data_IF_245824056295
#
_entry.id   IF_245824056295
#
_cell.length_a   1.000
_cell.length_b   1.000
_cell.length_c   1.000
_cell.angle_alpha   90.00
_cell.angle_beta   90.00
_cell.angle_gamma   90.00
#
_symmetry.space_group_name_H-M   'P 1'
#
loop_
_entity.id
_entity.type
_entity.pdbx_description
1 polymer ?
#
# COMPACT_ATOMS: atom_id res chain seq x y z
N UNK A 1 -27.09 14.28 -18.36
CA UNK A 1 -27.69 15.49 -17.48
C UNK A 1 -27.84 17.06 -18.11
N UNK A 2 -28.70 17.99 -18.09
CA UNK A 2 -28.41 19.39 -18.28
C UNK A 2 -27.54 20.24 -17.25
N UNK A 3 -27.17 21.23 -17.56
CA UNK A 3 -26.32 21.87 -16.18
C UNK A 3 -27.25 22.20 -14.99
N UNK A 4 -27.89 22.33 -14.93
CA UNK A 4 -28.67 22.80 -13.96
C UNK A 4 -28.98 21.31 -13.16
N UNK A 5 -29.54 20.32 -13.73
CA UNK A 5 -29.50 19.24 -12.82
C UNK A 5 -27.99 18.61 -12.50
N UNK A 6 -27.11 19.03 -13.32
CA UNK A 6 -25.83 18.23 -12.20
C UNK A 6 -25.52 19.54 -11.54
N UNK A 7 -26.13 20.47 -11.07
CA UNK A 7 -25.54 21.66 -9.70
C UNK A 7 -26.36 21.25 -9.27
N UNK A 8 -27.65 20.71 -9.56
CA UNK A 8 -28.46 20.15 -7.99
C UNK A 8 -28.29 18.98 -7.81
N UNK A 9 -27.70 18.42 -8.59
CA UNK A 9 -27.24 16.73 -8.26
C UNK A 9 -26.30 17.26 -6.77
N UNK A 10 -24.88 17.79 -7.88
CA UNK A 10 -23.92 17.81 -6.55
C UNK A 10 -23.81 18.52 -5.73
N UNK A 11 -25.56 19.67 -5.72
CA UNK A 11 -25.71 20.05 -4.61
C UNK A 11 -26.36 19.63 -3.51
N UNK A 12 -27.03 18.32 -3.71
CA UNK A 12 -27.74 17.58 -2.97
C UNK A 12 -26.83 16.41 -2.02
N UNK A 13 -25.83 15.61 -2.81
CA UNK A 13 -24.46 15.08 -2.48
C UNK A 13 -23.85 15.72 -1.18
N UNK A 14 -23.35 17.07 -1.67
CA UNK A 14 -22.89 17.68 -0.54
C UNK A 14 -24.01 18.26 0.46
N UNK A 15 -24.63 17.82 0.52
CA UNK A 15 -25.87 18.06 1.14
C UNK A 15 -26.37 20.03 1.63
N UNK A 16 -25.66 20.42 0.71
CA UNK A 16 -26.25 21.96 1.48
C UNK A 16 -27.29 22.23 0.61
N UNK A 17 -27.87 23.57 1.06
CA UNK A 17 -28.78 24.43 0.64
C UNK A 17 -28.80 25.33 -0.51
N UNK A 18 -29.99 25.26 -1.11
CA UNK A 18 -29.58 26.77 -2.28
C UNK A 18 -29.13 27.82 -1.62
N UNK A 19 -29.69 28.60 -0.59
CA UNK A 19 -29.04 29.86 0.09
C UNK A 19 -27.56 29.29 0.61
N UNK A 20 -27.12 28.60 0.44
CA UNK A 20 -25.52 28.20 0.96
C UNK A 20 -24.91 27.96 -0.19
N UNK A 21 -25.14 27.49 -0.94
CA UNK A 21 -24.68 27.54 -2.52
C UNK A 21 -24.36 29.15 -2.78
N UNK A 22 -25.70 29.92 -3.06
CA UNK A 22 -25.66 31.58 -3.30
C UNK A 22 -24.83 32.33 -2.76
N UNK A 23 -24.32 31.94 -1.15
CA UNK A 23 -23.25 32.87 -0.21
C UNK A 23 -23.44 34.16 -0.66
N UNK A 24 -24.89 34.68 -1.06
CA UNK A 24 -25.19 36.07 -1.70
C UNK A 24 -24.46 36.71 -3.03
N UNK A 25 -23.67 35.75 -3.78
CA UNK A 25 -23.00 36.45 -4.33
C UNK A 25 -24.24 35.78 -6.17
N UNK A 26 -24.85 34.74 -5.48
CA UNK A 26 -26.46 34.72 -6.60
C UNK A 26 -27.57 34.87 -6.27
N UNK A 27 -28.87 35.29 -6.14
CA UNK A 27 -29.88 35.08 -5.22
C UNK A 27 -30.65 33.68 -5.18
N UNK A 28 -31.25 33.16 -4.28
CA UNK A 28 -31.66 31.57 -3.95
C UNK A 28 -32.60 31.50 -5.13
N UNK A 29 -33.22 32.75 -5.53
CA UNK A 29 -34.38 32.43 -7.11
C UNK A 29 -33.44 32.18 -8.20
N UNK A 30 -32.87 32.85 -8.78
CA UNK A 30 -31.58 32.47 -9.62
C UNK A 30 -31.14 31.29 -10.04
N UNK A 31 -30.66 30.82 -8.28
CA UNK A 31 -30.36 29.26 -8.64
C UNK A 31 -31.51 28.26 -8.48
N UNK A 32 -32.61 28.43 -8.09
CA UNK A 32 -33.53 27.78 -8.48
C UNK A 32 -34.02 27.86 -9.49
N UNK A 33 -33.47 28.77 -10.45
CA UNK A 33 -34.47 29.10 -12.23
C UNK A 33 -33.10 27.80 -12.80
N UNK A 34 -31.60 28.17 -12.72
CA UNK A 34 -30.57 27.54 -13.12
C UNK A 34 -31.00 25.97 -13.03
N UNK A 35 -30.90 25.38 -11.66
CA UNK A 35 -31.87 24.01 -11.19
C UNK A 35 -32.46 23.66 -11.88
N UNK A 36 -33.38 24.45 -12.62
CA UNK A 36 -34.78 23.44 -13.33
C UNK A 36 -34.65 24.00 -14.93
N UNK A 37 -33.84 24.20 -15.06
CA UNK A 37 -33.27 24.57 -16.72
C UNK A 37 -33.84 25.58 -17.04
N UNK A 38 -34.57 26.81 -16.44
CA UNK A 38 -35.20 27.90 -16.87
C UNK A 38 -34.69 29.61 -16.90
N UNK A 39 -32.81 29.05 -16.64
CA UNK A 39 -32.16 30.34 -16.85
C UNK A 39 -31.12 29.27 -16.80
N UNK A 40 -29.98 30.18 -18.25
CA UNK A 40 -28.87 29.76 -18.42
C UNK A 40 -27.82 30.47 -17.45
N UNK A 41 -26.97 30.34 -16.53
CA UNK A 41 -25.91 30.88 -15.64
C UNK A 41 -24.48 31.86 -16.61
N UNK A 42 -24.37 33.02 -16.63
CA UNK A 42 -23.27 33.83 -17.34
C UNK A 42 -22.29 32.99 -16.81
N UNK A 43 -21.09 32.50 -17.32
CA UNK A 43 -19.75 32.06 -17.52
C UNK A 43 -18.93 32.31 -15.91
N UNK A 44 -19.08 33.49 -15.43
CA UNK A 44 -18.84 33.86 -14.60
C UNK A 44 -19.13 33.38 -13.19
N UNK A 45 -21.15 33.14 -13.36
CA UNK A 45 -21.73 32.43 -12.43
C UNK A 45 -21.81 31.06 -12.15
N UNK A 46 -21.26 30.74 -13.03
CA UNK A 46 -21.12 29.09 -13.37
C UNK A 46 -19.88 28.60 -12.92
N UNK A 47 -18.54 29.21 -12.87
CA UNK A 47 -17.27 29.31 -12.07
C UNK A 47 -17.91 29.38 -10.71
N UNK A 48 -18.12 30.32 -10.63
CA UNK A 48 -18.53 30.60 -8.57
C UNK A 48 -19.76 29.37 -8.40
N UNK A 49 -20.34 28.59 -8.85
CA UNK A 49 -20.97 27.36 -8.36
C UNK A 49 -20.20 26.66 -8.29
N UNK A 50 -19.55 26.41 -9.35
CA UNK A 50 -18.45 24.97 -10.12
C UNK A 50 -17.45 24.84 -8.57
N UNK A 51 -17.00 25.95 -8.25
CA UNK A 51 -15.88 26.62 -7.06
C UNK A 51 -16.56 25.71 -5.88
N UNK A 52 -17.65 26.13 -5.62
CA UNK A 52 -18.37 25.97 -4.54
C UNK A 52 -18.50 24.35 -4.61
N UNK A 53 -18.59 23.70 -5.39
CA UNK A 53 -19.26 22.63 -5.42
C UNK A 53 -17.67 21.33 -5.60
N UNK A 54 -16.73 22.17 -5.74
CA UNK A 54 -15.25 21.72 -5.98
C UNK A 54 -15.70 20.99 -7.72
N UNK A 55 -16.23 20.93 -8.87
CA UNK A 55 -16.00 20.51 -9.40
C UNK A 55 -15.52 21.41 -10.85
N UNK A 56 -15.19 21.12 -11.80
CA UNK A 56 -14.62 21.51 -13.18
C UNK A 56 -15.73 21.92 -13.76
N UNK A 57 -15.82 23.43 -14.18
CA UNK A 57 -16.71 24.18 -15.72
C UNK A 57 -17.14 23.38 -16.11
N UNK A 58 -16.16 22.75 -16.58
CA UNK A 58 -15.78 21.83 -18.41
C UNK A 58 -16.94 20.38 -17.98
N UNK A 59 -16.45 20.09 -16.99
CA UNK A 59 -17.83 18.71 -16.16
C UNK A 59 -19.75 19.59 -16.47
N UNK A 60 -19.82 20.63 -15.73
CA UNK A 60 -21.43 21.24 -15.98
C UNK A 60 -21.66 21.25 -17.26
N UNK A 61 -20.63 22.26 -18.11
CA UNK A 61 -21.42 22.34 -19.20
C UNK A 61 -21.27 21.02 -20.47
N UNK A 62 -20.57 19.93 -19.71
CA UNK A 62 -20.89 18.55 -20.94
C UNK A 62 -21.85 17.99 -21.34
N UNK A 63 -22.03 16.97 -22.39
CA UNK A 63 -23.15 16.16 -22.23
C UNK A 63 -22.81 15.12 -21.30
N UNK A 64 -21.49 14.87 -21.24
CA UNK A 64 -21.42 13.34 -19.98
C UNK A 64 -21.75 13.47 -18.80
N UNK A 65 -22.23 12.78 -18.05
CA UNK A 65 -22.98 12.73 -16.89
C UNK A 65 -21.41 11.85 -15.82
N UNK A 66 -20.69 11.55 -16.30
CA UNK A 66 -19.61 11.22 -15.55
C UNK A 66 -18.73 12.34 -15.08
N UNK A 67 -18.30 12.28 -13.60
CA UNK A 67 -17.34 13.39 -13.28
C UNK A 67 -15.57 13.27 -13.48
N UNK A 68 -15.76 11.37 -12.98
CA UNK A 68 -14.37 10.92 -13.19
C UNK A 68 -13.34 11.62 -14.52
N UNK A 69 -13.95 11.76 -15.61
CA UNK A 69 -13.10 11.94 -16.56
C UNK A 69 -12.26 13.63 -16.58
N UNK A 70 -13.62 14.26 -16.06
CA UNK A 70 -13.36 15.54 -15.77
C UNK A 70 -11.93 16.08 -14.85
N UNK A 71 -12.51 15.29 -13.40
CA UNK A 71 -11.83 15.28 -12.10
C UNK A 71 -10.14 14.75 -12.54
N UNK A 72 -9.96 13.77 -13.38
CA UNK A 72 -8.87 12.71 -13.88
C UNK A 72 -7.97 13.70 -14.67
N UNK A 73 -8.77 14.76 -15.73
CA UNK A 73 -8.10 15.76 -16.46
C UNK A 73 -7.63 16.92 -15.59
N UNK A 74 -8.01 17.21 -14.71
CA UNK A 74 -7.41 18.40 -13.96
C UNK A 74 -6.48 17.94 -12.97
N UNK A 75 -6.61 16.47 -12.76
CA UNK A 75 -5.65 16.61 -11.03
C UNK A 75 -4.49 15.16 -11.71
N UNK A 76 -4.47 14.86 -12.79
CA UNK A 76 -3.95 13.80 -13.57
C UNK A 76 -2.07 14.48 -13.37
N UNK A 77 -1.85 15.50 -13.53
CA UNK A 77 -0.55 15.84 -13.79
C UNK A 77 0.28 15.95 -12.22
N UNK A 78 -0.62 16.25 -11.19
CA UNK A 78 -0.33 16.32 -9.99
C UNK A 78 -0.36 15.01 -9.23
N UNK A 79 -1.19 13.89 -9.69
CA UNK A 79 -0.88 12.53 -9.78
C UNK A 79 0.09 11.86 -9.69
N UNK A 80 0.55 12.10 -11.50
CA UNK A 80 1.94 11.67 -11.73
C UNK A 80 3.15 12.17 -11.26
N UNK A 81 3.01 13.66 -10.74
CA UNK A 81 3.98 14.42 -10.09
C UNK A 81 4.14 13.50 -8.49
N UNK A 82 3.66 13.80 -7.81
CA UNK A 82 3.24 12.66 -6.96
C UNK A 82 4.25 11.08 -7.05
N UNK A 83 4.02 10.16 -8.05
CA UNK A 83 4.23 9.49 -8.31
C UNK A 83 5.75 8.89 -8.93
N UNK A 84 6.23 9.96 -9.68
CA UNK A 84 7.21 10.64 -9.58
C UNK A 84 8.42 10.78 -8.18
N UNK A 85 7.97 11.41 -7.78
CA UNK A 85 8.39 12.26 -6.32
C UNK A 85 8.21 11.11 -5.12
N UNK A 86 7.76 9.94 -5.13
CA UNK A 86 7.60 8.66 -4.69
C UNK A 86 6.49 8.72 -3.69
N UNK A 87 5.96 9.78 -3.87
CA UNK A 87 4.78 10.38 -2.46
C UNK A 87 3.65 9.44 -3.15
N UNK A 88 3.61 8.64 -2.51
CA UNK A 88 2.61 7.22 -3.10
C UNK A 88 1.05 7.55 -2.47
N UNK A 89 1.69 7.69 -0.97
CA UNK A 89 0.21 8.35 0.00
C UNK A 89 -0.65 9.38 -1.06
N UNK A 90 0.07 9.97 -1.60
CA UNK A 90 -0.37 11.59 -2.22
C UNK A 90 -1.40 10.86 -3.19
N UNK A 91 -0.30 10.71 -4.12
CA UNK A 91 -0.94 9.96 -5.63
C UNK A 91 -2.22 9.07 -5.19
N UNK A 92 -2.37 8.10 -4.01
CA UNK A 92 -3.43 7.44 -3.99
C UNK A 92 -4.59 7.68 -3.38
N UNK A 93 -4.34 8.93 -2.55
CA UNK A 93 -5.36 9.84 -2.38
C UNK A 93 -6.14 10.47 -3.46
N UNK A 94 -4.83 11.20 -4.20
CA UNK A 94 -6.02 12.12 -5.26
C UNK A 94 -6.61 10.95 -6.32
N UNK A 95 -5.92 10.06 -6.58
CA UNK A 95 -6.56 9.03 -7.52
C UNK A 95 -8.17 8.74 -6.78
N UNK A 96 -8.00 7.91 -5.58
CA UNK A 96 -9.26 7.33 -5.30
C UNK A 96 -9.89 9.03 -5.15
N UNK A 97 -9.19 9.93 -5.15
CA UNK A 97 -10.57 11.48 -4.75
C UNK A 97 -11.36 11.49 -6.26
N UNK A 98 -10.85 10.99 -7.00
CA UNK A 98 -11.58 11.22 -8.37
C UNK A 98 -13.20 10.78 -8.73
N UNK A 99 -13.60 9.85 -7.62
CA UNK A 99 -14.42 9.34 -7.46
C UNK A 99 -15.14 8.30 -8.38
N UNK A 100 -14.45 7.92 -9.59
CA UNK A 100 -14.53 6.36 -10.31
C UNK A 100 -12.69 6.10 -10.72
N UNK A 101 -12.93 5.13 -11.90
CA UNK A 101 -11.64 4.86 -12.07
C UNK A 101 -11.81 4.01 -13.33
N UNK A 102 -10.68 4.14 -14.05
CA UNK A 102 -9.91 4.05 -15.32
C UNK A 102 -8.65 2.74 -15.38
N UNK A 103 -8.53 2.44 -16.23
CA UNK A 103 -7.17 1.03 -16.39
C UNK A 103 -5.68 1.78 -15.83
N UNK A 104 -5.36 3.28 -15.85
CA UNK A 104 -4.65 3.86 -15.45
C UNK A 104 -4.84 4.33 -14.23
N UNK A 105 -5.86 4.86 -13.64
CA UNK A 105 -6.02 4.66 -12.53
C UNK A 105 -6.10 3.63 -11.49
N UNK A 106 -6.65 2.48 -11.89
CA UNK A 106 -6.28 1.23 -11.39
C UNK A 106 -4.69 1.13 -11.42
N UNK A 107 -4.02 0.74 -12.60
CA UNK A 107 -2.61 1.17 -12.35
C UNK A 107 -1.81 1.59 -11.05
N UNK A 108 -2.09 2.94 -11.13
CA UNK A 108 -1.79 4.02 -10.23
C UNK A 108 -1.74 3.80 -8.92
N UNK A 109 -2.89 3.09 -8.84
CA UNK A 109 -3.48 2.39 -7.13
C UNK A 109 -2.90 1.58 -6.82
N UNK A 110 -2.56 0.00 -7.91
CA UNK A 110 -1.95 -1.23 -7.42
C UNK A 110 -0.47 -0.45 -7.50
N UNK A 111 0.11 0.23 -7.78
CA UNK A 111 2.11 0.81 -8.02
C UNK A 111 1.86 1.63 -7.05
N UNK A 112 0.88 2.20 -6.53
CA UNK A 112 1.28 3.42 -5.34
C UNK A 112 0.72 2.47 -3.78
N UNK A 113 -0.29 2.10 -3.84
CA UNK A 113 -0.87 0.65 -2.52
C UNK A 113 0.87 -0.17 -2.13
N UNK A 114 0.92 -0.82 -3.43
CA UNK A 114 1.91 -1.85 -3.34
C UNK A 114 3.58 -1.31 -2.82
N UNK A 115 3.54 -0.06 -3.29
CA UNK A 115 4.90 0.37 -2.77
C UNK A 115 5.12 1.08 -1.09
N UNK A 116 3.60 1.28 -0.60
CA UNK A 116 3.18 1.97 0.56
C UNK A 116 3.17 0.53 1.38
N UNK A 117 2.84 -0.43 0.60
CA UNK A 117 2.41 -2.03 1.26
C UNK A 117 4.38 -2.79 2.13
N UNK A 118 4.87 -2.44 0.06
CA UNK A 118 6.69 -2.63 0.55
C UNK A 118 7.03 -2.18 1.96
N UNK A 119 7.23 -1.00 1.69
CA UNK A 119 7.84 -0.29 2.90
C UNK A 119 7.17 -0.24 4.19
N UNK A 120 5.69 -0.66 4.73
CA UNK A 120 5.05 -0.85 5.74
C UNK A 120 5.88 -2.19 6.37
N UNK A 121 5.94 -2.67 5.28
CA UNK A 121 6.45 -4.63 6.27
C UNK A 121 7.29 -4.72 6.24
N UNK A 122 8.40 -3.53 5.86
CA UNK A 122 9.96 -3.84 5.62
C UNK A 122 10.03 -2.98 7.06
N UNK A 123 8.91 -1.64 7.23
CA UNK A 123 9.29 -0.96 8.69
C UNK A 123 8.53 -1.83 9.82
N UNK A 124 8.15 -2.82 9.45
CA UNK A 124 7.64 -3.74 10.36
C UNK A 124 6.36 -3.56 10.93
N UNK A 125 5.53 -2.58 10.53
CA UNK A 125 4.14 -2.50 10.32
C UNK A 125 3.20 -3.09 9.45
N UNK A 126 3.08 -4.11 9.92
CA UNK A 126 2.35 -6.13 9.18
C UNK A 126 1.29 -5.74 9.24
N UNK A 127 0.29 -4.60 9.63
CA UNK A 127 -1.13 -4.45 9.90
C UNK A 127 -1.43 -4.09 8.55
N UNK A 128 -1.09 -2.48 8.28
CA UNK A 128 -1.03 -1.67 7.52
C UNK A 128 -0.55 -1.88 6.28
N UNK A 129 0.78 -2.99 6.22
CA UNK A 129 1.69 -3.38 5.04
C UNK A 129 0.25 -4.54 4.43
N UNK A 130 -0.31 -5.35 5.01
CA UNK A 130 -1.28 -5.77 4.46
C UNK A 130 -2.04 -5.27 3.66
N UNK A 131 -2.83 -4.75 4.53
CA UNK A 131 -3.86 -4.30 4.17
C UNK A 131 -3.86 -3.26 2.90
N UNK A 132 -2.88 -2.53 2.81
CA UNK A 132 -2.57 -2.00 1.61
C UNK A 132 -1.87 -2.65 0.50
N UNK A 133 -0.69 -4.07 0.60
CA UNK A 133 -0.71 -5.28 -0.39
C UNK A 133 -2.09 -5.90 -0.75
N UNK A 134 -3.11 -5.97 -0.01
CA UNK A 134 -4.64 -6.87 -0.52
C UNK A 134 -5.51 -5.67 -1.32
N UNK A 135 -5.19 -4.25 -0.92
CA UNK A 135 -5.42 -3.50 -1.52
C UNK A 135 -4.96 -3.13 -2.94
N UNK A 136 -3.21 -3.30 -3.10
CA UNK A 136 -2.79 -3.14 -4.47
C UNK A 136 -3.10 -4.69 -5.38
N UNK A 137 -3.18 -5.58 -4.61
CA UNK A 137 -3.64 -6.50 -5.59
C UNK A 137 -5.23 -6.37 -5.91
N UNK A 138 -6.15 -5.94 -5.16
CA UNK A 138 -7.28 -5.87 -5.79
C UNK A 138 -7.16 -4.74 -7.21
N UNK A 139 -6.33 -3.67 -7.53
CA UNK A 139 -6.31 -2.66 -8.16
C UNK A 139 -5.39 -3.56 -9.39
N UNK A 140 -4.72 -4.50 -9.40
CA UNK A 140 -3.75 -5.07 -10.13
C UNK A 140 -4.60 -5.65 -11.25
N UNK A 141 -5.69 -6.11 -10.87
CA UNK A 141 -6.38 -7.37 -11.03
C UNK A 141 -7.86 -6.46 -11.84
N UNK A 142 -7.70 -5.09 -11.59
CA UNK A 142 -8.92 -4.54 -11.90
C UNK A 142 -8.34 -3.67 -13.53
N UNK A 143 -7.11 -3.85 -14.02
CA UNK A 143 -6.80 -3.02 -15.17
C UNK A 143 -6.18 -4.00 -16.13
N UNK A 144 -6.46 -3.37 -17.63
CA UNK A 144 -5.66 -4.51 -18.51
C UNK A 144 -4.10 -4.32 -18.44
N UNK A 145 -3.44 -3.50 -17.72
CA UNK A 145 -2.17 -3.23 -17.94
C UNK A 145 -1.29 -4.67 -17.11
N UNK A 146 -0.20 -4.94 -17.84
CA UNK A 146 0.65 -5.86 -17.34
C UNK A 146 1.10 -5.53 -15.42
N UNK A 147 0.52 -6.40 -14.76
CA UNK A 147 0.61 -6.09 -13.42
C UNK A 147 1.72 -7.43 -12.36
N UNK A 148 2.34 -8.81 -13.72
CA UNK A 148 2.46 -9.66 -12.86
C UNK A 148 3.65 -9.60 -11.76
N UNK A 149 4.50 -8.63 -12.02
CA UNK A 149 5.39 -8.46 -11.54
C UNK A 149 5.20 -7.39 -9.96
N UNK A 150 3.77 -6.92 -9.70
CA UNK A 150 3.32 -6.37 -8.70
C UNK A 150 2.67 -7.38 -7.84
N UNK A 151 1.78 -7.98 -8.85
CA UNK A 151 1.33 -9.85 -7.84
C UNK A 151 2.01 -10.10 -7.05
N UNK A 152 3.19 -10.76 -7.79
CA UNK A 152 4.49 -11.84 -7.38
C UNK A 152 4.80 -11.01 -6.19
N UNK A 153 5.27 -9.75 -6.08
CA UNK A 153 6.18 -8.71 -5.46
C UNK A 153 4.98 -8.79 -4.16
N UNK A 154 3.59 -8.58 -4.78
CA UNK A 154 3.01 -8.38 -3.06
C UNK A 154 2.17 -9.69 -2.49
N UNK A 155 2.18 -10.57 -3.05
CA UNK A 155 2.64 -12.32 -2.50
C UNK A 155 3.35 -12.57 -1.27
N UNK A 156 4.70 -11.84 -1.96
CA UNK A 156 5.60 -12.62 -1.24
C UNK A 156 5.86 -11.09 0.41
N UNK A 157 5.85 -9.97 -0.09
CA UNK A 157 5.81 -9.43 1.29
C UNK A 157 4.35 -9.62 2.13
N UNK A 158 2.92 -10.12 1.91
CA UNK A 158 2.29 -10.76 2.46
C UNK A 158 2.78 -11.81 3.40
N UNK A 159 3.51 -13.02 2.59
CA UNK A 159 3.89 -13.36 3.34
C UNK A 159 4.92 -13.64 4.79
N UNK A 160 5.54 -12.66 4.62
CA UNK A 160 6.69 -11.41 4.88
C UNK A 160 5.63 -11.45 6.23
N UNK A 161 4.91 -10.85 6.09
CA UNK A 161 3.53 -10.08 7.39
C UNK A 161 2.79 -11.02 7.81
N UNK A 162 2.65 -12.13 7.16
CA UNK A 162 1.60 -13.31 7.67
C UNK A 162 2.97 -14.15 8.95
N UNK A 163 4.14 -13.94 8.66
CA UNK A 163 5.28 -15.35 9.00
C UNK A 163 5.75 -14.56 10.21
N UNK A 164 4.91 -13.73 11.46
CA UNK A 164 5.79 -12.85 12.41
C UNK A 164 6.73 -13.72 13.64
N UNK A 165 5.33 -14.56 13.51
CA UNK A 165 5.62 -15.26 15.20
C UNK A 165 6.37 -16.79 14.87
N UNK A 166 6.46 -17.37 13.66
CA UNK A 166 7.29 -18.12 13.40
C UNK A 166 7.57 -18.53 12.08
N UNK A 167 8.61 -18.07 11.76
CA UNK A 167 9.37 -18.27 10.99
C UNK A 167 9.13 -20.12 9.94
N UNK A 168 7.96 -20.60 9.63
CA UNK A 168 7.54 -21.33 8.95
C UNK A 168 7.18 -20.72 7.62
N UNK A 169 7.70 -20.99 6.50
CA UNK A 169 7.33 -20.30 5.47
C UNK A 169 6.35 -21.51 4.51
N UNK A 170 5.32 -20.60 4.21
CA UNK A 170 4.45 -21.94 3.00
C UNK A 170 3.88 -20.71 2.22
N UNK A 171 3.79 -20.86 0.90
CA UNK A 171 3.78 -20.22 0.07
C UNK A 171 3.12 -21.06 -1.52
N UNK A 172 3.54 -21.20 -2.74
CA UNK A 172 3.94 -22.06 -3.44
C UNK A 172 4.83 -22.46 -4.53
N UNK A 173 5.94 -23.24 -4.96
CA UNK A 173 7.03 -23.66 -5.65
C UNK A 173 6.74 -23.45 -7.50
N UNK A 174 5.69 -23.95 -7.86
CA UNK A 174 5.71 -24.32 -9.45
C UNK A 174 5.13 -23.64 -10.65
N UNK A 175 4.03 -22.80 -9.88
CA UNK A 175 3.12 -21.45 -10.97
C UNK A 175 2.54 -20.70 -9.98
N UNK A 176 2.91 -19.20 -10.31
CA UNK A 176 1.92 -18.14 -10.02
C UNK A 176 0.30 -18.23 -9.97
N UNK A 177 -0.05 -18.93 -10.17
CA UNK A 177 -1.23 -19.16 -10.83
C UNK A 177 -2.19 -19.43 -9.75
N UNK A 178 -2.12 -20.48 -8.79
CA UNK A 178 -2.90 -20.95 -7.70
C UNK A 178 -3.03 -20.80 -5.98
N UNK A 179 -4.10 -20.17 -5.83
CA UNK A 179 -4.12 -19.88 -4.31
C UNK A 179 -3.68 -21.30 -3.42
N UNK A 180 -2.90 -21.03 -2.64
CA UNK A 180 -1.86 -21.84 -1.37
C UNK A 180 -0.96 -22.78 -1.26
N UNK A 181 -0.72 -23.07 0.04
CA UNK A 181 0.28 -24.19 0.71
C UNK A 181 1.72 -24.34 0.17
N UNK A 182 2.60 -23.99 1.00
CA UNK A 182 4.28 -24.65 0.82
C UNK A 182 5.22 -24.12 -0.23
N UNK A 183 6.03 -23.36 0.55
CA UNK A 183 7.41 -22.57 0.09
C UNK A 183 8.44 -23.24 1.19
N UNK A 184 9.26 -23.02 0.37
CA UNK A 184 10.94 -23.07 1.22
C UNK A 184 11.24 -21.29 1.79
N UNK A 185 11.80 -21.47 3.11
CA UNK A 185 12.66 -19.88 3.28
C UNK A 185 13.42 -19.76 2.38
N UNK A 186 14.34 -20.56 1.68
CA UNK A 186 15.80 -20.58 0.85
C UNK A 186 14.98 -19.69 -0.73
N UNK A 187 13.54 -19.79 -1.13
CA UNK A 187 12.97 -20.01 -2.50
C UNK A 187 12.45 -18.08 -2.29
N UNK A 188 12.42 -17.71 -0.76
CA UNK A 188 12.00 -16.61 -0.15
C UNK A 188 13.12 -15.19 -0.83
N UNK A 189 14.50 -15.71 -0.06
CA UNK A 189 15.76 -15.03 -0.26
C UNK A 189 16.19 -15.06 -1.95
N UNK A 190 16.31 -16.03 -2.74
CA UNK A 190 16.07 -15.60 -3.85
C UNK A 190 15.23 -14.72 -4.66
N UNK A 191 14.07 -14.81 -3.70
CA UNK A 191 13.05 -14.10 -5.20
C UNK A 191 13.76 -12.72 -5.02
N UNK A 192 13.83 -12.24 -3.54
CA UNK A 192 14.51 -10.81 -2.75
C UNK A 192 15.38 -10.72 -3.40
N UNK A 193 16.68 -11.78 -3.83
CA UNK A 193 17.84 -11.20 -4.14
C UNK A 193 18.11 -10.87 -5.80
N UNK A 194 16.78 -10.59 -6.34
CA UNK A 194 16.81 -10.15 -7.56
C UNK A 194 15.88 -8.74 -7.57
N UNK A 195 15.42 -8.42 -6.88
CA UNK A 195 15.14 -6.72 -6.51
C UNK A 195 16.17 -6.20 -6.29
N UNK A 196 16.97 -5.81 -7.10
CA UNK A 196 18.07 -5.23 -7.12
C UNK A 196 17.91 -3.74 -6.25
N UNK A 197 16.81 -3.08 -5.43
CA UNK A 197 16.64 -2.28 -4.44
C UNK A 197 16.52 -2.92 -3.72
N UNK A 198 16.35 -3.57 -2.97
CA UNK A 198 16.69 -4.69 -1.83
C UNK A 198 17.46 -5.17 -1.20
N UNK A 199 17.97 -4.63 -0.17
CA UNK A 199 19.53 -4.58 0.55
C UNK A 199 20.20 -5.75 1.07
N UNK A 200 19.73 -6.60 0.09
CA UNK A 200 20.04 -8.44 0.00
C UNK A 200 21.73 -8.55 0.01
N UNK A 201 22.33 -7.72 -0.53
CA UNK A 201 23.82 -7.49 -1.24
C UNK A 201 24.82 -7.68 0.37
N UNK A 202 24.38 -7.65 1.41
CA UNK A 202 24.58 -7.15 2.45
C UNK A 202 25.44 -8.68 2.80
N UNK A 203 26.34 -9.01 3.53
CA UNK A 203 27.04 -10.25 4.00
C UNK A 203 25.96 -10.66 5.33
N UNK A 204 25.66 -10.07 6.04
CA UNK A 204 24.56 -10.52 7.15
C UNK A 204 23.54 -11.42 6.13
N UNK A 205 22.80 -11.13 5.48
CA UNK A 205 22.00 -12.11 4.88
C UNK A 205 22.17 -13.43 3.99
N UNK A 206 23.55 -13.44 3.74
CA UNK A 206 24.07 -14.35 3.22
C UNK A 206 24.46 -15.70 4.74
N UNK A 207 25.29 -14.82 5.52
CA UNK A 207 25.14 -15.59 6.90
C UNK A 207 24.13 -16.21 7.47
N UNK A 208 22.88 -15.56 7.83
CA UNK A 208 21.73 -16.19 8.30
C UNK A 208 21.39 -17.15 7.27
N UNK A 209 21.26 -17.22 5.99
CA UNK A 209 21.12 -18.25 5.25
C UNK A 209 21.79 -19.89 5.46
N UNK A 210 23.24 -19.30 5.43
CA UNK A 210 24.29 -20.41 6.11
C UNK A 210 23.95 -20.82 7.74
N UNK A 211 23.66 -19.92 8.49
CA UNK A 211 23.14 -20.49 9.89
C UNK A 211 21.76 -21.44 9.75
N UNK A 212 20.98 -21.45 8.78
CA UNK A 212 19.70 -21.62 8.58
C UNK A 212 20.02 -23.34 8.26
N UNK A 213 21.16 -23.11 6.99
CA UNK A 213 21.32 -24.78 6.77
C UNK A 213 22.09 -25.35 7.47
N UNK A 214 22.60 -24.75 8.19
CA UNK A 214 23.61 -25.47 10.21
C UNK A 214 22.00 -26.11 10.78
N UNK A 215 20.98 -25.11 10.74
CA UNK A 215 20.15 -25.58 11.85
C UNK A 215 19.45 -26.84 11.22
N UNK A 216 18.81 -26.97 9.79
CA UNK A 216 18.29 -28.03 9.76
C UNK A 216 19.62 -29.56 9.58
N UNK A 217 20.95 -29.24 9.81
CA UNK A 217 21.92 -30.28 10.26
C UNK A 217 21.81 -30.74 11.72
N UNK A 218 20.78 -29.77 12.75
CA UNK A 218 20.80 -29.92 14.02
C UNK A 218 21.83 -29.37 15.09
N UNK A 219 22.72 -28.66 14.39
CA UNK A 219 24.16 -27.98 14.84
C UNK A 219 23.89 -26.95 15.65
N UNK A 220 23.03 -27.32 16.62
CA UNK A 220 22.55 -25.88 16.92
C UNK A 220 23.26 -24.67 17.75
N UNK A 221 24.69 -25.82 17.86
CA UNK A 221 26.02 -24.90 18.62
C UNK A 221 26.78 -24.08 17.56
N UNK A 222 26.92 -24.88 16.79
CA UNK A 222 27.45 -23.65 15.44
C UNK A 222 26.71 -22.36 14.62
N UNK A 223 24.70 -23.32 14.67
CA UNK A 223 24.02 -22.13 14.25
C UNK A 223 23.99 -21.05 15.08
N UNK A 224 24.44 -20.91 16.59
CA UNK A 224 24.36 -19.70 17.63
C UNK A 224 25.55 -19.41 17.30
N UNK A 225 26.81 -19.94 16.81
CA UNK A 225 27.97 -19.12 16.51
C UNK A 225 27.64 -18.07 15.46
N UNK A 226 27.34 -18.36 14.43
CA UNK A 226 26.54 -17.80 12.99
C UNK A 226 25.99 -16.90 13.22
N UNK A 227 25.15 -17.06 14.39
CA UNK A 227 23.46 -15.95 14.32
C UNK A 227 24.22 -14.94 15.34
N UNK A 228 25.24 -15.52 15.98
CA UNK A 228 25.53 -14.35 17.58
C UNK A 228 26.35 -12.71 16.61
N UNK A 229 26.76 -13.22 15.63
CA UNK A 229 27.72 -12.43 14.66
C UNK A 229 26.72 -11.35 14.08
N UNK A 230 25.36 -11.88 14.17
CA UNK A 230 24.71 -10.70 13.49
C UNK A 230 23.47 -10.06 14.62
N UNK A 231 24.36 -10.31 16.15
CA UNK A 231 23.31 -9.84 17.01
C UNK A 231 23.15 -8.32 17.14
N UNK A 232 24.11 -7.83 16.80
CA UNK A 232 24.29 -6.08 16.85
C UNK A 232 23.49 -5.05 15.31
N UNK A 233 23.04 -5.85 14.34
CA UNK A 233 22.41 -5.70 13.32
C UNK A 233 20.72 -5.07 13.69
N UNK A 234 20.25 -3.61 13.58
CA UNK A 234 19.55 -2.88 13.70
C UNK A 234 18.74 -2.57 12.22
N UNK A 235 17.32 -2.01 12.40
CA UNK A 235 16.25 -1.22 11.66
C UNK A 235 17.09 -0.30 10.75
N UNK A 236 17.65 0.40 11.70
CA UNK A 236 18.30 1.88 11.27
C UNK A 236 19.22 1.66 10.62
N UNK A 237 20.23 0.36 10.88
CA UNK A 237 21.57 0.08 9.77
C UNK A 237 21.10 -0.28 7.87
N UNK A 238 19.31 -0.65 7.85
CA UNK A 238 18.70 -0.88 7.06
C UNK A 238 18.58 -2.28 6.43
N UNK A 239 18.34 -3.00 7.40
CA UNK A 239 17.97 -4.59 7.76
C UNK A 239 16.46 -4.38 8.12
N UNK A 240 15.63 -5.29 7.36
CA UNK A 240 13.93 -5.17 7.04
C UNK A 240 13.67 -5.95 8.28
N UNK A 241 12.47 -5.77 9.21
CA UNK A 241 12.17 -5.82 10.55
C UNK A 241 11.69 -7.49 10.14
N UNK A 242 11.31 -8.27 9.19
CA UNK A 242 11.24 -9.43 9.03
C UNK A 242 12.74 -10.24 9.02
N UNK A 243 13.97 -9.78 8.89
CA UNK A 243 15.20 -10.23 9.11
C UNK A 243 15.65 -10.33 10.05
N UNK A 244 15.59 -9.42 11.18
CA UNK A 244 16.01 -9.78 12.62
C UNK A 244 14.67 -10.12 13.35
N UNK A 245 13.14 -10.25 13.22
CA UNK A 245 12.84 -11.37 14.09
C UNK A 245 13.16 -12.38 13.43
N UNK A 246 13.59 -13.00 12.16
CA UNK A 246 13.94 -14.21 12.05
C UNK A 246 14.91 -14.59 12.71
N UNK A 247 16.43 -13.74 12.51
CA UNK A 247 17.87 -13.97 13.71
C UNK A 247 17.17 -14.32 15.12
N UNK A 248 16.53 -13.46 15.49
CA UNK A 248 15.99 -13.67 16.86
C UNK A 248 15.39 -14.96 17.16
N UNK A 249 14.39 -15.21 16.54
CA UNK A 249 13.33 -16.77 16.33
C UNK A 249 14.50 -17.65 15.97
N UNK A 250 15.47 -17.93 15.09
CA UNK A 250 16.01 -18.77 14.77
C UNK A 250 17.26 -19.27 16.17
N UNK A 251 17.79 -17.90 16.81
CA UNK A 251 18.28 -18.02 17.66
C UNK A 251 17.25 -18.51 18.92
N UNK A 252 15.97 -17.98 19.28
CA UNK A 252 15.35 -18.83 19.88
C UNK A 252 15.14 -20.53 20.12
N UNK A 253 15.28 -20.67 18.79
CA UNK A 253 14.94 -21.64 18.53
C UNK A 253 16.08 -22.57 19.12
N UNK A 254 17.56 -22.37 18.82
CA UNK A 254 19.02 -22.50 19.22
C UNK A 254 19.00 -23.02 20.86
N UNK A 255 18.79 -21.93 20.93
CA UNK A 255 19.06 -22.17 22.65
C UNK A 255 18.08 -22.85 23.98
N UNK A 256 16.59 -23.07 22.94
CA UNK A 256 15.61 -23.70 23.58
C UNK A 256 16.18 -25.24 23.23
N UNK A 257 17.24 -25.65 22.15
CA UNK A 257 17.14 -27.13 21.81
C UNK A 257 18.27 -27.66 22.78
N UNK A 258 19.02 -26.84 23.19
CA UNK A 258 20.36 -26.68 24.25
C UNK A 258 20.01 -26.73 25.39
N UNK A 259 18.91 -26.29 26.06
CA UNK A 259 18.20 -26.24 27.08
C UNK A 259 18.87 -24.83 27.91
N UNK A 260 19.03 -23.89 26.82
CA UNK A 260 19.22 -22.38 27.61
C UNK A 260 18.25 -21.92 27.70
N UNK A 261 17.24 -21.87 28.37
CA UNK A 261 16.05 -21.28 28.46
C UNK A 261 15.95 -19.58 29.03
N UNK A 262 17.35 -19.37 29.26
CA UNK A 262 17.45 -17.74 30.30
C UNK A 262 17.86 -17.40 28.33
N UNK A 263 18.98 -17.21 28.03
CA UNK A 263 18.62 -16.67 26.39
C UNK A 263 17.55 -17.13 25.53
N UNK A 264 16.71 -18.42 25.56
CA UNK A 264 16.00 -18.50 24.57
C UNK A 264 14.55 -17.32 25.02
N UNK A 265 14.27 -16.80 26.36
CA UNK A 265 13.54 -16.11 26.73
C UNK A 265 14.10 -14.75 26.30
N UNK A 266 15.48 -14.34 26.54
CA UNK A 266 15.94 -13.14 25.90
C UNK A 266 15.36 -12.86 24.76
N UNK A 267 15.46 -13.95 24.01
CA UNK A 267 15.23 -13.60 22.50
C UNK A 267 13.66 -13.72 21.93
N UNK A 268 12.95 -14.54 22.62
CA UNK A 268 11.75 -14.50 22.96
C UNK A 268 11.20 -12.76 23.26
N UNK A 269 11.31 -12.26 24.26
CA UNK A 269 11.43 -10.84 24.52
C UNK A 269 12.04 -9.79 23.66
N UNK A 270 12.98 -10.12 23.15
CA UNK A 270 13.37 -9.09 21.83
C UNK A 270 12.51 -8.65 20.67
N UNK A 271 12.29 -10.12 20.43
CA UNK A 271 10.98 -10.26 19.52
C UNK A 271 9.75 -9.37 19.55
N UNK A 272 9.28 -9.70 20.65
CA UNK A 272 8.11 -9.12 21.28
C UNK A 272 8.06 -7.15 21.30
N UNK A 273 8.95 -7.15 21.67
CA UNK A 273 9.61 -5.58 21.55
C UNK A 273 9.63 -4.79 20.08
N UNK A 274 10.02 -5.78 18.95
CA UNK A 274 9.64 -5.11 17.76
C UNK A 274 8.45 -5.32 17.24
N UNK A 275 7.50 -6.53 17.97
CA UNK A 275 6.04 -6.95 17.51
C UNK A 275 5.28 -5.50 18.15
N UNK A 276 5.58 -5.38 19.25
CA UNK A 276 4.95 -4.23 20.10
C UNK A 276 5.16 -2.77 19.46
N UNK A 277 6.45 -2.89 19.28
CA UNK A 277 6.81 -1.36 18.40
C UNK A 277 6.06 -1.43 16.53
N UNK A 278 5.52 -2.35 16.48
CA UNK A 278 4.86 -2.81 15.08
C UNK A 278 3.37 -2.30 14.82
N UNK A 279 2.69 -1.87 16.06
CA UNK A 279 1.19 -1.57 16.58
C UNK A 279 0.59 -0.74 16.48
N UNK A 280 1.95 0.53 16.54
CA UNK A 280 1.79 1.92 16.55
C UNK A 280 1.90 2.52 15.95
#
# INVERSE_FOLDING_TARGET
MTVGEKIRRARLEKRITQSELCQGRITRNMLSSIERGAANPSIETLKFIADRLSLPVSYLVSSDDSRFFYLKEDAISDIRAAMREKNYKEALNLTKGLGGTDDECELIMAEAAFELGKAAVLGGSFKSGKAYLDEALSHAKSTVYDTEKIENSALLYLAMANNITAPLLELNVPLFEKRAYSLSELELYKYISLDSTHPYSRDAYRKHLEAKEVLRSRDYYKAIELLSELEGLRLDDGYCSYFILALYADLEVCYKQIGDFENAYRYASKRMAILEASKS
#
